data_IF_489021603678
#
_entry.id   IF_489021603678
#
_cell.length_a   1.000
_cell.length_b   1.000
_cell.length_c   1.000
_cell.angle_alpha   90.00
_cell.angle_beta   90.00
_cell.angle_gamma   90.00
#
_symmetry.space_group_name_H-M   'P 1'
#
loop_
_entity.id
_entity.type
_entity.pdbx_description
1 polymer ?
#
# COMPACT_ATOMS: atom_id res chain seq x y z
N UNK A 1 -2.82 -40.42 -16.14
CA UNK A 1 -1.96 -40.46 -17.21
C UNK A 1 -1.37 -39.05 -17.43
N UNK A 2 -0.09 -39.01 -18.38
CA UNK A 2 1.46 -39.14 -17.70
C UNK A 2 2.18 -37.80 -17.62
N UNK A 3 3.02 -38.09 -16.65
CA UNK A 3 4.65 -36.82 -16.46
C UNK A 3 4.60 -36.23 -17.93
N UNK A 4 5.02 -35.53 -17.73
CA UNK A 4 5.43 -34.15 -18.48
C UNK A 4 7.35 -34.81 -18.79
N UNK A 5 7.51 -35.02 -19.36
CA UNK A 5 9.03 -35.02 -20.06
C UNK A 5 9.78 -33.90 -20.46
N UNK A 6 10.60 -33.36 -20.15
CA UNK A 6 11.19 -32.17 -20.68
C UNK A 6 12.31 -32.68 -21.27
N UNK A 7 11.77 -32.34 -23.05
CA UNK A 7 13.19 -32.71 -24.13
C UNK A 7 13.87 -31.41 -23.95
N UNK A 8 15.43 -31.92 -23.63
CA UNK A 8 16.27 -30.60 -24.30
C UNK A 8 16.62 -31.55 -25.33
N UNK A 9 16.72 -31.15 -26.81
CA UNK A 9 17.57 -30.98 -27.93
C UNK A 9 18.93 -30.92 -28.26
N UNK A 10 19.95 -31.50 -28.36
CA UNK A 10 20.94 -31.64 -29.18
C UNK A 10 21.69 -30.16 -29.63
N UNK A 11 22.86 -30.46 -29.34
CA UNK A 11 24.19 -30.10 -30.09
C UNK A 11 25.60 -30.00 -29.26
N UNK A 12 26.30 -30.88 -29.30
CA UNK A 12 26.71 -31.73 -30.61
C UNK A 12 28.48 -31.90 -30.28
N UNK A 13 29.25 -32.96 -30.47
CA UNK A 13 30.13 -33.10 -31.18
C UNK A 13 30.87 -34.47 -30.66
N UNK A 14 30.88 -35.64 -31.75
CA UNK A 14 31.65 -36.85 -31.55
C UNK A 14 32.79 -36.95 -31.28
N UNK A 15 33.41 -37.39 -30.90
CA UNK A 15 34.85 -38.14 -31.18
C UNK A 15 35.18 -39.61 -30.81
N UNK A 16 35.05 -40.37 -31.86
CA UNK A 16 35.30 -41.73 -31.78
C UNK A 16 36.29 -42.67 -32.43
N UNK A 17 37.13 -43.25 -32.31
CA UNK A 17 38.23 -44.23 -32.69
C UNK A 17 38.67 -45.31 -31.91
N UNK A 18 38.70 -46.48 -32.07
CA UNK A 18 38.65 -47.79 -31.69
C UNK A 18 39.73 -49.02 -31.21
N UNK A 19 38.81 -49.87 -30.54
CA UNK A 19 39.43 -51.01 -30.36
C UNK A 19 40.34 -51.88 -30.40
N UNK A 20 41.53 -52.62 -29.21
CA UNK A 20 41.27 -53.59 -29.70
C UNK A 20 41.70 -54.93 -27.92
N UNK A 21 40.92 -56.02 -28.93
CA UNK A 21 40.96 -57.60 -27.97
C UNK A 21 41.92 -57.76 -28.34
N UNK A 22 42.24 -58.41 -27.05
CA UNK A 22 43.20 -59.84 -26.96
C UNK A 22 42.77 -60.39 -25.81
N UNK A 23 42.91 -61.68 -25.84
CA UNK A 23 42.26 -63.13 -24.70
C UNK A 23 43.32 -63.48 -23.87
N UNK A 24 43.29 -63.54 -22.79
CA UNK A 24 43.49 -64.24 -22.06
C UNK A 24 44.92 -65.77 -22.05
N UNK A 25 45.67 -65.73 -21.11
CA UNK A 25 46.17 -67.25 -20.60
C UNK A 25 47.19 -66.81 -19.67
N UNK A 26 46.73 -67.83 -18.49
CA UNK A 26 47.68 -68.37 -17.98
C UNK A 26 48.14 -67.69 -16.34
N UNK A 27 48.23 -68.19 -15.28
CA UNK A 27 48.93 -67.21 -13.93
C UNK A 27 49.80 -67.74 -13.57
N UNK A 28 50.67 -66.50 -12.49
CA UNK A 28 51.39 -67.34 -11.98
C UNK A 28 51.54 -66.68 -10.62
N UNK A 29 52.12 -67.72 -9.65
CA UNK A 29 52.44 -67.14 -8.68
C UNK A 29 51.88 -65.98 -7.54
N UNK A 30 50.87 -66.86 -6.16
CA UNK A 30 50.98 -66.33 -5.03
C UNK A 30 52.79 -66.38 -4.62
N UNK A 31 52.54 -64.57 -4.24
CA UNK A 31 53.90 -63.98 -3.24
C UNK A 31 53.22 -62.98 -2.56
N UNK A 32 52.46 -63.82 -1.61
CA UNK A 32 52.34 -62.94 0.01
C UNK A 32 53.78 -62.27 0.65
N UNK A 33 53.34 -61.06 0.45
CA UNK A 33 53.86 -59.94 1.52
C UNK A 33 53.06 -59.31 1.95
N UNK A 34 52.81 -60.24 3.27
CA UNK A 34 52.31 -59.61 4.36
C UNK A 34 52.72 -58.53 4.42
N UNK A 35 52.63 -56.93 3.76
CA UNK A 35 52.81 -55.77 4.66
C UNK A 35 51.65 -55.75 5.57
N UNK A 36 52.23 -55.75 6.61
CA UNK A 36 51.85 -55.50 8.27
C UNK A 36 51.79 -53.97 8.07
N UNK A 37 51.11 -53.09 7.25
CA UNK A 37 51.07 -51.76 7.87
C UNK A 37 50.93 -51.63 9.02
N UNK A 38 51.70 -51.56 10.23
CA UNK A 38 50.92 -50.95 11.64
C UNK A 38 50.90 -49.51 10.84
N UNK A 39 49.90 -49.02 11.09
CA UNK A 39 48.72 -47.99 11.02
C UNK A 39 48.94 -47.97 12.71
N UNK A 40 50.48 -47.51 13.09
CA UNK A 40 50.47 -46.70 14.59
C UNK A 40 49.67 -45.45 14.06
N UNK A 41 49.09 -45.64 14.87
CA UNK A 41 47.78 -44.43 15.59
C UNK A 41 48.69 -43.12 15.70
N UNK A 42 49.18 -42.55 14.79
CA UNK A 42 49.69 -40.67 15.08
C UNK A 42 48.68 -40.38 15.19
N UNK A 43 47.98 -40.18 16.69
CA UNK A 43 46.78 -39.17 17.12
C UNK A 43 47.27 -38.02 17.72
N UNK A 44 48.78 -37.66 18.23
CA UNK A 44 48.78 -36.34 18.48
C UNK A 44 48.90 -35.46 17.06
N UNK A 45 47.58 -34.88 16.99
CA UNK A 45 47.11 -33.30 16.68
C UNK A 45 48.40 -32.69 16.92
N UNK A 46 49.55 -32.32 16.54
CA UNK A 46 50.65 -31.44 17.29
C UNK A 46 49.97 -30.32 18.16
N UNK A 47 50.60 -29.99 18.52
CA UNK A 47 49.68 -28.92 20.13
C UNK A 47 49.27 -27.41 19.39
N UNK A 48 50.04 -27.57 17.82
CA UNK A 48 49.89 -26.19 17.63
C UNK A 48 48.60 -26.12 17.17
N UNK A 49 48.33 -27.52 16.10
CA UNK A 49 46.95 -27.51 15.21
C UNK A 49 46.04 -27.27 16.27
N UNK A 50 46.04 -27.76 18.06
CA UNK A 50 44.88 -27.64 18.64
C UNK A 50 44.88 -26.22 18.66
N UNK A 51 45.72 -24.97 19.22
CA UNK A 51 45.85 -24.02 19.52
C UNK A 51 45.14 -23.00 18.06
N UNK A 52 45.78 -23.67 16.83
CA UNK A 52 44.59 -22.86 16.06
C UNK A 52 43.69 -23.24 15.80
N UNK A 53 43.26 -24.07 15.87
CA UNK A 53 41.21 -24.76 16.29
C UNK A 53 40.84 -23.66 17.09
N UNK A 54 41.79 -23.87 18.16
CA UNK A 54 40.75 -23.52 19.79
C UNK A 54 40.68 -21.82 19.18
N UNK A 55 41.66 -20.98 18.44
CA UNK A 55 41.98 -19.84 18.06
C UNK A 55 40.87 -19.36 17.00
N UNK A 56 40.81 -20.33 15.90
CA UNK A 56 39.67 -20.63 15.11
C UNK A 56 38.20 -20.25 15.68
N UNK A 57 38.24 -21.13 16.82
CA UNK A 57 36.45 -21.51 17.00
C UNK A 57 36.50 -20.06 18.18
N UNK A 58 37.25 -19.39 18.56
CA UNK A 58 36.93 -18.42 19.64
C UNK A 58 36.84 -17.59 18.09
N UNK A 59 37.50 -16.80 17.58
CA UNK A 59 37.37 -16.24 16.13
C UNK A 59 35.78 -16.54 15.36
N UNK A 60 35.84 -17.43 15.36
CA UNK A 60 33.82 -17.99 14.73
C UNK A 60 32.68 -17.49 15.84
N UNK A 61 33.36 -17.59 17.02
CA UNK A 61 32.43 -17.24 18.04
C UNK A 61 32.34 -15.77 18.38
N UNK A 62 33.21 -14.96 18.15
CA UNK A 62 33.36 -13.59 18.32
C UNK A 62 33.21 -13.21 16.85
N UNK A 63 32.74 -13.26 16.03
CA UNK A 63 32.40 -12.98 14.58
C UNK A 63 30.71 -13.53 14.52
N UNK A 64 30.55 -14.61 14.81
CA UNK A 64 29.37 -14.68 15.29
C UNK A 64 28.45 -14.25 16.08
N UNK A 65 28.79 -13.63 17.69
CA UNK A 65 28.58 -13.08 18.49
C UNK A 65 28.15 -11.48 18.41
N UNK A 66 29.20 -10.94 17.50
CA UNK A 66 29.37 -9.62 16.91
C UNK A 66 28.25 -9.19 15.46
N UNK A 67 27.89 -10.51 15.09
CA UNK A 67 27.08 -10.50 13.35
C UNK A 67 25.50 -10.67 14.61
N UNK A 68 25.12 -11.42 15.62
CA UNK A 68 24.06 -11.08 16.29
C UNK A 68 24.02 -10.17 17.15
N UNK A 69 24.34 -9.87 17.62
CA UNK A 69 24.59 -8.39 18.47
C UNK A 69 23.77 -7.70 17.59
N UNK A 70 24.92 -7.37 16.57
CA UNK A 70 24.35 -6.34 15.08
C UNK A 70 23.10 -6.34 14.55
N UNK A 71 22.66 -7.72 14.49
CA UNK A 71 21.11 -7.73 13.55
C UNK A 71 20.17 -7.26 15.21
N UNK A 72 20.55 -7.82 16.48
CA UNK A 72 19.64 -7.06 17.16
C UNK A 72 19.51 -5.88 17.61
N UNK A 73 21.03 -5.52 17.76
CA UNK A 73 20.92 -3.75 17.66
C UNK A 73 19.68 -3.02 16.49
N UNK A 74 20.17 -3.50 14.89
CA UNK A 74 19.50 -2.96 14.00
C UNK A 74 18.18 -3.39 14.02
N UNK A 75 17.43 -4.19 14.09
CA UNK A 75 16.05 -4.81 14.59
C UNK A 75 15.83 -4.40 15.84
N UNK A 76 16.12 -3.86 17.14
CA UNK A 76 16.00 -2.91 17.83
C UNK A 76 15.48 -1.00 17.54
N UNK A 77 16.72 -0.74 16.77
CA UNK A 77 16.41 0.82 16.07
C UNK A 77 15.68 1.06 15.52
N UNK A 78 15.12 -0.15 14.42
CA UNK A 78 13.98 -0.30 13.45
C UNK A 78 12.86 0.66 13.56
N UNK A 79 12.09 0.50 15.12
CA UNK A 79 11.32 1.34 14.88
C UNK A 79 11.23 3.24 15.00
N UNK A 80 12.69 3.31 15.46
CA UNK A 80 13.04 4.65 15.43
C UNK A 80 13.57 5.41 14.09
N UNK A 81 14.00 4.27 13.34
CA UNK A 81 14.66 4.68 12.31
C UNK A 81 13.42 4.92 11.18
N UNK A 82 12.57 4.01 11.44
CA UNK A 82 11.07 4.21 10.45
C UNK A 82 10.27 5.80 10.81
N UNK A 83 10.67 6.28 12.05
CA UNK A 83 10.06 7.42 12.76
C UNK A 83 11.18 8.79 12.13
N UNK A 84 11.93 8.56 11.91
CA UNK A 84 12.97 9.74 11.05
C UNK A 84 13.05 9.42 9.29
N UNK A 85 13.70 8.35 8.82
CA UNK A 85 13.45 8.03 7.52
C UNK A 85 12.50 8.18 6.47
N UNK A 86 12.50 9.14 5.88
CA UNK A 86 11.19 9.68 5.07
C UNK A 86 11.51 8.46 3.52
N UNK A 87 10.14 8.04 3.75
CA UNK A 87 9.74 7.17 2.80
C UNK A 87 8.61 7.89 1.66
N UNK A 88 8.36 7.27 0.56
CA UNK A 88 6.98 7.47 0.37
C UNK A 88 5.38 7.34 0.92
N UNK A 89 5.64 7.02 2.02
CA UNK A 89 4.64 6.57 3.50
C UNK A 89 4.68 7.84 4.24
N UNK A 90 5.36 8.33 4.51
CA UNK A 90 5.91 9.61 5.11
C UNK A 90 4.15 10.77 5.47
N UNK A 91 3.22 10.48 4.38
CA UNK A 91 2.34 11.33 4.80
C UNK A 91 1.53 10.86 5.65
N UNK A 92 1.75 9.06 5.63
CA UNK A 92 0.79 8.55 6.70
C UNK A 92 1.28 8.72 8.06
N UNK A 93 2.56 9.02 8.68
CA UNK A 93 2.68 9.16 9.80
C UNK A 93 2.12 11.10 10.24
N UNK A 94 2.43 11.62 9.42
CA UNK A 94 1.78 13.06 9.61
C UNK A 94 0.12 13.69 9.63
N UNK A 95 -0.64 12.38 8.74
CA UNK A 95 -1.92 11.86 9.18
C UNK A 95 -2.46 11.67 10.53
N UNK A 96 -1.16 10.75 10.93
CA UNK A 96 -1.52 9.61 12.61
C UNK A 96 -1.28 10.62 13.31
N UNK A 97 -0.17 11.58 13.30
CA UNK A 97 0.10 12.93 14.18
C UNK A 97 -0.90 13.76 14.23
N UNK A 98 -1.55 14.67 13.36
CA UNK A 98 -2.16 15.57 13.00
C UNK A 98 -3.82 14.90 13.99
N UNK A 99 -4.12 13.67 13.95
CA UNK A 99 -5.28 12.85 14.13
C UNK A 99 -4.95 12.92 16.01
N UNK A 100 -4.05 13.14 16.21
CA UNK A 100 -3.34 12.75 17.79
C UNK A 100 -3.61 14.40 18.33
N UNK A 101 -3.09 15.30 17.51
CA UNK A 101 -2.59 16.35 17.76
C UNK A 101 -4.33 17.50 18.02
N UNK A 102 -4.66 17.44 19.14
CA UNK A 102 -6.14 18.34 19.36
C UNK A 102 -5.99 19.61 18.73
N UNK A 103 -4.61 19.86 18.18
CA UNK A 103 -4.74 21.43 17.24
C UNK A 103 -5.58 21.94 17.04
N UNK A 104 -5.92 21.02 15.67
CA UNK A 104 -7.04 21.51 14.63
C UNK A 104 -8.59 20.48 15.18
N UNK A 105 -9.40 21.14 14.70
CA UNK A 105 -10.64 20.54 14.62
C UNK A 105 -11.42 20.40 13.63
N UNK A 106 -10.80 19.80 12.57
CA UNK A 106 -11.56 19.68 11.61
C UNK A 106 -12.98 19.40 11.29
N UNK A 107 -13.98 19.74 10.85
CA UNK A 107 -15.42 19.10 10.95
C UNK A 107 -15.77 18.29 9.76
N UNK A 108 -14.56 18.38 8.74
CA UNK A 108 -14.66 17.69 7.37
C UNK A 108 -13.31 17.06 7.14
N UNK A 109 -13.20 15.34 6.89
CA UNK A 109 -11.90 14.78 6.81
C UNK A 109 -12.28 14.21 5.22
N UNK A 110 -11.19 14.30 4.50
CA UNK A 110 -11.17 13.74 3.01
C UNK A 110 -9.91 12.53 3.27
N UNK A 111 -10.38 11.62 2.51
CA UNK A 111 -9.24 10.50 2.32
C UNK A 111 -9.44 9.80 1.06
N UNK A 112 -8.51 9.27 0.52
CA UNK A 112 -8.18 8.89 -0.45
C UNK A 112 -6.84 8.83 -1.10
N UNK A 113 -6.22 8.40 -2.52
CA UNK A 113 -5.28 8.53 -3.08
C UNK A 113 -5.04 9.98 -3.64
N UNK A 114 -3.83 9.77 -4.32
CA UNK A 114 -3.02 11.26 -4.78
C UNK A 114 -4.48 11.75 -5.87
N UNK A 115 -4.93 11.42 -6.01
CA UNK A 115 -6.40 12.03 -7.05
C UNK A 115 -7.18 12.86 -6.33
N UNK A 116 -7.10 12.35 -4.94
CA UNK A 116 -7.91 13.52 -4.05
C UNK A 116 -6.62 14.26 -3.10
N UNK A 117 -5.64 14.15 -3.60
CA UNK A 117 -4.61 15.11 -2.64
C UNK A 117 -4.38 16.14 -3.86
N UNK A 118 -4.44 15.52 -5.42
CA UNK A 118 -4.28 16.55 -6.23
C UNK A 118 -6.17 17.63 -6.75
N UNK A 119 -7.18 16.65 -6.27
CA UNK A 119 -8.13 16.71 -6.39
C UNK A 119 -9.13 18.24 -6.14
N UNK A 120 -8.73 18.27 -4.81
CA UNK A 120 -9.16 18.98 -3.50
C UNK A 120 -8.46 19.59 -2.90
N UNK A 121 -8.88 20.61 -2.80
CA UNK A 121 -8.07 22.41 -2.47
C UNK A 121 -9.13 22.50 -0.83
N UNK A 122 -9.15 21.84 0.37
CA UNK A 122 -9.92 22.19 1.48
C UNK A 122 -9.73 23.17 1.86
N UNK A 123 -8.95 24.30 1.39
CA UNK A 123 -9.06 25.42 2.22
C UNK A 123 -10.39 26.26 0.78
N UNK A 124 -10.42 26.41 0.08
CA UNK A 124 -11.29 26.67 -1.22
C UNK A 124 -12.53 26.12 -1.22
N UNK A 125 -12.47 24.61 -0.93
CA UNK A 125 -13.91 24.56 -0.09
C UNK A 125 -14.26 24.96 0.88
N UNK A 126 -13.54 25.12 2.12
CA UNK A 126 -14.11 25.24 3.65
C UNK A 126 -14.62 27.41 2.71
N UNK A 127 -14.05 27.84 2.07
CA UNK A 127 -14.34 29.47 1.96
C UNK A 127 -16.06 29.45 0.89
N UNK A 128 -15.90 28.13 0.15
CA UNK A 128 -17.20 27.93 -0.72
C UNK A 128 -18.24 27.62 0.26
N UNK A 129 -17.88 26.74 1.48
CA UNK A 129 -19.51 26.42 2.16
C UNK A 129 -19.57 27.14 3.16
N UNK A 130 -20.59 26.97 3.86
CA UNK A 130 -21.35 28.23 4.94
C UNK A 130 -20.65 27.92 6.10
N UNK A 131 -20.13 28.99 7.17
CA UNK A 131 -19.94 28.94 8.35
C UNK A 131 -18.18 28.15 8.45
N UNK A 132 -18.10 28.22 7.29
CA UNK A 132 -16.18 28.08 6.87
C UNK A 132 -15.69 26.76 7.90
N UNK A 133 -15.82 25.82 7.85
CA UNK A 133 -15.87 24.49 8.68
C UNK A 133 -14.23 24.07 8.23
N UNK A 134 -13.74 23.78 9.55
CA UNK A 134 -12.39 23.23 9.12
C UNK A 134 -11.94 22.07 8.60
N UNK A 135 -11.53 21.91 7.24
CA UNK A 135 -11.20 20.86 6.25
C UNK A 135 -10.02 20.38 6.29
N UNK A 136 -9.75 19.15 6.42
CA UNK A 136 -8.53 18.15 6.01
C UNK A 136 -8.61 17.18 4.76
N UNK A 137 -7.75 17.34 4.54
CA UNK A 137 -7.43 16.49 2.77
C UNK A 137 -6.10 15.32 3.69
N UNK A 138 -6.29 14.12 4.30
CA UNK A 138 -5.95 13.24 4.82
C UNK A 138 -5.55 11.87 3.64
N UNK A 139 -6.13 12.51 2.75
CA UNK A 139 -5.92 11.38 1.37
C UNK A 139 -4.02 11.03 0.98
N UNK A 140 -3.73 10.31 0.76
CA UNK A 140 -1.99 10.03 0.91
C UNK A 140 -1.47 8.98 -0.79
N UNK A 141 -0.03 8.84 -1.07
CA UNK A 141 0.08 8.59 -2.13
C UNK A 141 0.02 7.08 -2.54
N UNK A 142 -0.83 6.71 -3.80
CA UNK A 142 -1.54 5.85 -3.52
C UNK A 142 -3.05 4.86 -2.16
N UNK A 143 -2.73 5.92 -1.53
CA UNK A 143 -3.98 5.03 -0.64
C UNK A 143 -5.07 4.37 -1.31
N UNK A 144 -5.56 3.20 -1.05
CA UNK A 144 -6.28 2.26 -0.77
C UNK A 144 -7.81 2.39 0.28
N UNK A 145 -8.68 1.76 -0.10
CA UNK A 145 -9.93 1.86 0.52
C UNK A 145 -9.54 1.82 1.97
N UNK A 146 -8.67 -0.01 2.64
CA UNK A 146 -8.15 -0.21 3.52
C UNK A 146 -7.19 0.77 4.60
N UNK A 147 -6.55 1.44 4.03
CA UNK A 147 -5.31 1.89 4.71
C UNK A 147 -6.39 3.01 5.07
N UNK A 148 -7.40 3.86 4.16
CA UNK A 148 -8.23 5.03 4.83
C UNK A 148 -9.32 4.76 6.05
N UNK A 149 -9.28 3.24 6.08
CA UNK A 149 -10.41 2.74 7.29
C UNK A 149 -9.50 2.65 8.59
N UNK A 150 -7.79 2.26 8.72
CA UNK A 150 -7.08 2.31 9.33
C UNK A 150 -6.75 3.65 9.63
N UNK A 151 -6.66 4.86 8.56
CA UNK A 151 -6.71 6.20 9.19
C UNK A 151 -7.65 6.52 10.14
N UNK A 152 -8.69 6.37 9.41
CA UNK A 152 -9.85 6.94 9.85
C UNK A 152 -10.27 6.77 11.65
N UNK A 153 -9.58 5.34 11.95
CA UNK A 153 -10.09 5.00 13.26
C UNK A 153 -10.03 5.97 14.69
N UNK A 154 -9.16 6.99 14.25
CA UNK A 154 -8.74 8.29 15.25
C UNK A 154 -9.02 9.25 14.67
N UNK A 155 -10.03 9.28 14.85
CA UNK A 155 -10.83 10.77 14.01
C UNK A 155 -11.08 11.84 15.54
N UNK A 156 -10.75 12.63 15.36
CA UNK A 156 -11.09 13.83 16.02
C UNK A 156 -12.63 13.93 16.12
N UNK A 157 -12.92 14.23 17.50
CA UNK A 157 -14.80 14.37 17.87
C UNK A 157 -15.39 15.60 17.27
N UNK A 158 -14.38 16.34 16.99
CA UNK A 158 -15.24 17.63 15.67
C UNK A 158 -15.58 16.94 14.49
N UNK A 159 -15.08 15.93 14.12
CA UNK A 159 -15.16 15.20 12.52
C UNK A 159 -16.79 15.40 12.53
N UNK A 160 -17.74 15.93 11.34
CA UNK A 160 -18.98 15.50 11.04
C UNK A 160 -19.18 14.49 10.25
N UNK A 161 -18.47 15.34 8.89
CA UNK A 161 -17.90 14.30 7.43
C UNK A 161 -16.97 13.66 7.51
N UNK A 162 -17.09 12.63 6.94
CA UNK A 162 -16.15 11.64 6.34
C UNK A 162 -16.01 11.61 4.86
N UNK A 163 -15.03 11.78 4.18
CA UNK A 163 -14.83 12.09 2.48
C UNK A 163 -14.43 10.66 2.16
N UNK A 164 -14.91 9.64 1.61
CA UNK A 164 -14.21 8.32 1.02
C UNK A 164 -13.82 8.69 -0.77
N UNK A 165 -12.55 8.72 -0.70
CA UNK A 165 -12.56 9.10 -2.52
C UNK A 165 -11.89 7.86 -2.76
N UNK A 166 -12.44 6.85 -3.98
CA UNK A 166 -12.25 5.83 -4.67
C UNK A 166 -12.70 6.08 -6.08
N UNK A 167 -11.85 4.94 -6.60
CA UNK A 167 -12.13 4.95 -8.13
C UNK A 167 -12.59 4.11 -8.43
N UNK A 168 -13.86 3.91 -9.76
CA UNK A 168 -14.83 3.53 -9.92
C UNK A 168 -14.47 1.83 -9.95
N UNK A 169 -13.69 1.21 -10.31
CA UNK A 169 -13.00 0.12 -10.46
C UNK A 169 -12.27 -0.41 -9.44
N UNK A 170 -12.27 0.20 -8.34
CA UNK A 170 -11.74 -0.38 -7.00
C UNK A 170 -12.56 -1.15 -6.30
N UNK A 171 -13.95 -0.32 -6.86
CA UNK A 171 -15.23 -1.08 -6.03
C UNK A 171 -15.62 -2.45 -6.84
N UNK A 172 -14.62 -2.77 -7.20
CA UNK A 172 -15.40 -4.14 -8.21
C UNK A 172 -13.94 -5.28 -7.33
N UNK A 173 -13.18 -4.56 -6.46
CA UNK A 173 -11.79 -5.11 -6.24
C UNK A 173 -11.84 -5.58 -4.80
N UNK A 174 -11.90 -7.06 -4.36
CA UNK A 174 -11.83 -7.00 -2.65
C UNK A 174 -11.31 -6.30 -2.10
N UNK A 175 -11.06 -5.96 -1.06
CA UNK A 175 -10.71 -5.00 -0.65
C UNK A 175 -9.08 -5.86 0.40
N UNK A 176 -8.46 -4.90 -0.23
CA UNK A 176 -6.82 -5.63 0.49
C UNK A 176 -5.71 -4.54 1.04
N UNK A 177 -4.99 -5.16 1.93
CA UNK A 177 -4.52 -4.02 2.52
C UNK A 177 -2.55 -4.54 2.40
N UNK A 178 -1.74 -3.77 1.41
CA UNK A 178 -0.39 -3.99 1.07
C UNK A 178 0.46 -3.85 2.72
N UNK A 179 1.22 -5.40 2.77
CA UNK A 179 1.76 -5.46 3.22
C UNK A 179 2.42 -3.91 4.49
N UNK A 180 3.25 -3.74 3.41
CA UNK A 180 4.68 -2.51 3.31
C UNK A 180 3.61 -1.27 3.82
N UNK A 181 2.11 -1.28 3.39
CA UNK A 181 1.53 0.34 4.02
C UNK A 181 0.95 0.15 5.75
N UNK A 182 0.56 -1.30 5.74
CA UNK A 182 0.21 -1.45 7.05
C UNK A 182 1.41 -1.58 8.35
N UNK A 183 2.86 -2.19 7.51
CA UNK A 183 3.83 -1.91 8.18
C UNK A 183 4.32 -0.58 8.78
N UNK A 184 3.91 0.42 7.75
CA UNK A 184 4.33 1.23 8.48
C UNK A 184 3.68 2.39 9.12
N UNK A 185 2.19 2.10 8.93
CA UNK A 185 1.45 2.48 10.10
C UNK A 185 1.80 1.90 11.10
N UNK A 186 1.72 0.55 11.11
CA UNK A 186 2.48 -0.02 12.73
C UNK A 186 3.79 0.74 13.25
N UNK A 187 4.55 1.11 12.80
CA UNK A 187 6.18 1.22 12.69
C UNK A 187 5.49 2.95 13.20
N UNK A 188 5.02 3.86 12.44
CA UNK A 188 4.13 5.09 13.27
C UNK A 188 3.53 5.00 14.54
N UNK A 189 3.45 3.80 15.20
CA UNK A 189 2.67 3.75 16.29
C UNK A 189 1.29 3.55 15.80
N UNK A 190 0.18 3.39 14.80
CA UNK A 190 -0.83 3.10 14.75
C UNK A 190 -1.36 1.66 15.50
N UNK A 191 -2.06 1.25 16.05
CA UNK A 191 -2.88 0.42 16.53
C UNK A 191 -4.30 -0.07 16.26
N UNK A 192 -5.17 -1.69 15.99
CA UNK A 192 -6.02 -1.40 15.63
C UNK A 192 -7.12 -1.73 16.71
N UNK A 193 -7.82 -1.06 17.11
CA UNK A 193 -8.93 -1.44 18.39
C UNK A 193 -9.94 -2.50 17.63
N UNK A 194 -10.56 -2.87 18.57
CA UNK A 194 -11.39 -3.92 18.64
C UNK A 194 -12.28 -3.89 17.29
N UNK A 195 -13.33 -2.66 16.97
CA UNK A 195 -13.75 -2.01 15.58
C UNK A 195 -13.08 -2.79 14.12
N UNK A 196 -12.21 -2.19 14.23
CA UNK A 196 -10.87 -2.54 13.22
C UNK A 196 -10.19 -4.06 12.99
N UNK A 197 -10.28 -4.62 14.34
CA UNK A 197 -9.96 -6.05 13.85
C UNK A 197 -11.11 -6.81 13.59
N UNK A 198 -12.33 -6.79 14.02
CA UNK A 198 -13.47 -7.36 13.94
C UNK A 198 -13.92 -7.06 12.20
N UNK A 199 -13.16 -6.23 11.15
CA UNK A 199 -13.52 -5.49 10.13
C UNK A 199 -12.63 -6.55 9.53
N UNK A 200 -11.08 -6.47 9.98
CA UNK A 200 -10.10 -7.22 9.44
C UNK A 200 -10.31 -8.84 9.07
N UNK A 201 -11.00 -9.29 10.38
CA UNK A 201 -11.39 -10.91 10.31
C UNK A 201 -12.12 -10.72 9.31
N UNK A 202 -13.22 -9.90 8.70
CA UNK A 202 -14.26 -10.62 8.56
C UNK A 202 -14.62 -9.89 6.66
N UNK A 203 -13.83 -8.69 6.39
CA UNK A 203 -13.23 -8.46 5.44
C UNK A 203 -12.16 -8.52 4.18
N UNK A 204 -10.97 -8.63 5.05
CA UNK A 204 -9.77 -8.96 4.45
C UNK A 204 -9.82 -9.99 3.93
N UNK A 205 -8.99 -10.19 2.69
CA UNK A 205 -8.60 -11.55 2.26
C UNK A 205 -7.59 -12.30 2.86
N UNK A 206 -7.33 -13.80 2.81
CA UNK A 206 -6.59 -14.31 3.94
C UNK A 206 -5.15 -13.79 3.89
N UNK A 207 -4.46 -13.52 2.83
CA UNK A 207 -3.10 -13.53 2.97
C UNK A 207 -2.78 -11.66 4.00
N UNK A 208 -3.65 -10.70 3.60
CA UNK A 208 -3.55 -9.43 3.68
C UNK A 208 -4.34 -9.57 5.58
N UNK A 209 -5.25 -10.76 5.68
CA UNK A 209 -5.38 -10.69 7.02
C UNK A 209 -4.39 -11.73 8.29
N UNK A 210 -3.79 -12.23 7.69
CA UNK A 210 -2.59 -13.65 7.90
C UNK A 210 -1.36 -12.19 8.64
N UNK A 211 -1.34 -11.29 7.29
CA UNK A 211 -0.26 -9.85 7.79
C UNK A 211 -0.95 -8.85 9.46
N UNK A 212 -1.83 -8.76 8.70
CA UNK A 212 -2.76 -8.03 10.14
C UNK A 212 -2.65 -8.64 10.95
N UNK A 213 -3.05 -9.58 11.81
CA UNK A 213 -2.98 -10.25 13.28
C UNK A 213 -1.44 -10.88 13.06
N UNK A 214 -0.45 -10.61 12.06
CA UNK A 214 0.98 -11.25 12.56
C UNK A 214 1.81 -10.66 14.00
N UNK A 215 3.03 -11.38 14.02
CA UNK A 215 3.20 -10.77 15.73
C UNK A 215 4.05 -9.43 15.57
N UNK A 216 4.36 -8.68 16.50
CA UNK A 216 5.27 -7.35 16.20
C UNK A 216 6.43 -7.55 15.80
N UNK A 217 6.83 -8.67 16.27
CA UNK A 217 8.21 -9.44 15.96
C UNK A 217 8.62 -9.09 14.15
N UNK A 218 7.35 -9.79 13.68
CA UNK A 218 7.15 -9.78 12.41
C UNK A 218 7.27 -8.51 11.54
N UNK A 219 6.22 -7.70 12.29
CA UNK A 219 6.32 -6.47 11.71
C UNK A 219 7.86 -5.53 11.40
N UNK A 220 8.70 -5.56 12.79
CA UNK A 220 9.87 -4.58 13.08
C UNK A 220 10.89 -5.41 12.09
N UNK A 221 10.47 -7.08 11.61
CA UNK A 221 11.32 -7.66 10.98
C UNK A 221 10.83 -7.13 9.43
N UNK A 222 10.23 -6.54 8.97
CA UNK A 222 9.35 -6.41 7.84
C UNK A 222 10.14 -5.21 7.29
N UNK A 223 9.84 -4.49 8.72
CA UNK A 223 10.26 -3.00 8.38
C UNK A 223 11.62 -2.72 8.11
N UNK A 224 12.42 -3.69 7.48
CA UNK A 224 14.04 -3.05 6.97
C UNK A 224 13.52 -3.00 5.84
N UNK A 225 12.74 -3.31 4.63
CA UNK A 225 12.10 -2.41 3.66
C UNK A 225 11.99 -1.04 3.32
N UNK A 226 11.90 -0.45 4.99
CA UNK A 226 11.82 1.16 4.64
C UNK A 226 13.38 1.66 4.40
N UNK A 227 14.47 1.27 4.62
CA UNK A 227 15.53 1.32 4.23
C UNK A 227 15.78 1.48 2.96
N UNK A 228 15.17 0.56 2.09
CA UNK A 228 15.36 0.22 0.36
C UNK A 228 13.97 2.04 0.31
N UNK A 229 13.49 1.78 1.03
CA UNK A 229 11.58 3.00 0.35
C UNK A 229 12.45 4.12 0.80
N UNK A 230 13.37 4.49 1.84
CA UNK A 230 14.25 5.90 1.87
C UNK A 230 14.93 6.04 0.97
N UNK A 231 15.78 5.19 0.33
CA UNK A 231 16.76 5.15 -0.39
C UNK A 231 16.00 5.56 -1.44
N UNK A 232 15.23 4.84 -1.90
CA UNK A 232 14.68 4.79 -3.46
C UNK A 232 13.47 7.09 -3.12
N UNK A 233 13.28 6.87 -1.98
CA UNK A 233 12.75 8.54 -1.98
C UNK A 233 13.29 9.25 -2.54
N UNK A 234 14.57 9.22 -1.71
CA UNK A 234 16.02 10.01 -1.87
C UNK A 234 16.30 10.36 -3.79
N UNK A 235 16.71 9.00 -3.65
CA UNK A 235 17.03 9.31 -5.40
C UNK A 235 15.96 9.76 -5.85
N UNK A 236 14.36 9.61 -5.89
CA UNK A 236 13.58 10.16 -6.69
C UNK A 236 13.54 11.91 -6.05
N UNK A 237 13.68 12.10 -5.38
CA UNK A 237 13.17 13.73 -4.69
C UNK A 237 14.92 14.23 -5.60
N UNK A 238 16.15 13.93 -5.45
CA UNK A 238 17.35 14.41 -6.30
C UNK A 238 16.77 14.33 -8.00
N UNK A 239 16.27 13.55 -8.13
CA UNK A 239 16.23 13.53 -9.77
C UNK A 239 15.47 14.15 -10.59
N UNK A 240 13.91 14.60 -9.32
CA UNK A 240 12.59 14.82 -9.90
C UNK A 240 12.11 16.48 -9.15
N UNK A 241 12.69 17.64 -9.71
CA UNK A 241 12.03 19.51 -9.60
C UNK A 241 11.05 19.24 -9.77
N UNK A 242 9.76 18.49 -10.67
CA UNK A 242 8.60 18.50 -10.98
C UNK A 242 7.51 18.48 -9.42
N UNK A 243 8.15 17.57 -8.57
CA UNK A 243 7.34 17.31 -7.47
C UNK A 243 7.44 18.24 -6.33
N UNK A 244 6.40 18.69 -5.95
CA UNK A 244 6.50 19.84 -4.53
C UNK A 244 6.28 18.53 -3.27
N UNK A 245 7.54 17.52 -3.20
CA UNK A 245 7.53 16.78 -2.26
C UNK A 245 7.21 16.89 -0.85
N UNK A 246 7.48 18.23 -0.49
CA UNK A 246 7.25 18.84 1.05
C UNK A 246 6.30 19.10 1.46
N UNK A 247 5.65 19.53 0.05
CA UNK A 247 3.84 19.99 0.44
C UNK A 247 3.01 18.51 0.30
N UNK A 248 3.44 17.46 -0.70
CA UNK A 248 2.93 16.52 -0.33
C UNK A 248 2.66 15.88 0.59
N UNK A 249 3.58 15.58 1.68
CA UNK A 249 3.66 14.72 2.54
C UNK A 249 3.65 15.30 3.97
N UNK A 250 3.61 16.80 4.17
CA UNK A 250 2.86 17.87 5.30
C UNK A 250 1.77 18.67 5.19
N UNK A 251 1.34 18.89 4.12
CA UNK A 251 0.11 19.85 3.94
C UNK A 251 -1.22 19.07 4.26
N UNK A 252 -1.60 19.43 5.03
CA UNK A 252 -3.24 18.83 5.90
C UNK A 252 -4.37 19.58 4.56
N UNK A 253 -4.10 20.47 4.20
CA UNK A 253 -5.20 20.95 3.21
C UNK A 253 -5.32 20.80 2.04
N UNK A 254 -3.94 20.87 1.13
CA UNK A 254 -3.90 21.05 -0.14
C UNK A 254 -2.65 20.31 -0.42
N UNK A 255 -2.41 19.03 -0.34
CA UNK A 255 -1.14 18.46 -0.60
C UNK A 255 -0.86 18.08 -2.33
N UNK A 256 -1.23 19.10 -3.04
CA UNK A 256 -0.42 18.53 -4.55
C UNK A 256 0.83 18.23 -4.87
N UNK A 257 0.80 17.04 -4.99
CA UNK A 257 2.31 16.66 -5.49
C UNK A 257 2.82 17.32 -7.19
N UNK A 258 1.93 17.53 -7.54
CA UNK A 258 2.09 17.24 -9.18
C UNK A 258 2.07 19.02 -9.53
N UNK A 259 3.00 19.53 -10.28
CA UNK A 259 3.00 21.19 -10.71
C UNK A 259 2.87 21.22 -12.25
N UNK A 260 3.74 20.25 -12.82
CA UNK A 260 3.40 20.11 -14.35
C UNK A 260 3.07 19.27 -15.50
N UNK A 261 2.64 19.45 -15.94
CA UNK A 261 1.32 18.67 -17.02
C UNK A 261 2.47 18.54 -18.30
N UNK A 262 2.27 16.49 -17.83
CA UNK A 262 3.23 15.97 -18.62
C UNK A 262 3.52 16.10 -19.90
N UNK A 263 3.93 15.89 -21.21
CA UNK A 263 4.10 16.30 -22.45
C UNK A 263 2.90 15.00 -23.25
N UNK A 264 2.42 15.42 -24.08
CA UNK A 264 1.17 14.62 -24.84
C UNK A 264 1.54 13.66 -25.57
N UNK A 265 3.06 12.91 -25.16
CA UNK A 265 3.58 11.80 -26.26
C UNK A 265 3.01 10.66 -24.64
N UNK A 266 3.90 11.54 -23.62
CA UNK A 266 4.30 10.43 -22.17
C UNK A 266 2.71 10.38 -21.57
N UNK A 267 1.39 11.24 -22.01
CA UNK A 267 0.27 11.40 -21.43
C UNK A 267 -0.57 9.74 -22.41
N UNK A 268 -0.37 10.35 -23.65
CA UNK A 268 -0.69 9.38 -24.62
C UNK A 268 -0.37 7.75 -24.24
N UNK A 269 1.19 7.61 -23.82
CA UNK A 269 1.56 6.05 -23.55
C UNK A 269 0.61 5.64 -22.08
N UNK A 270 0.64 6.67 -21.12
CA UNK A 270 0.20 6.50 -19.77
C UNK A 270 -1.80 5.75 -20.01
N UNK A 271 -2.26 6.74 -21.46
CA UNK A 271 -3.11 6.53 -21.45
C UNK A 271 -3.86 5.03 -21.50
N UNK A 272 -2.80 4.59 -23.05
CA UNK A 272 -2.77 3.89 -23.36
C UNK A 272 -2.56 2.24 -22.43
N UNK A 273 -1.72 2.38 -22.00
CA UNK A 273 -0.71 1.55 -20.69
C UNK A 273 -1.96 1.05 -19.77
N UNK A 274 -2.89 2.52 -19.55
CA UNK A 274 -4.16 2.03 -18.46
C UNK A 274 -5.28 1.34 -18.73
N UNK A 275 -5.55 1.70 -20.18
CA UNK A 275 -6.83 1.06 -21.31
C UNK A 275 -6.31 -0.15 -21.64
N UNK A 276 -5.10 -0.77 -21.98
CA UNK A 276 -4.90 -1.82 -21.92
C UNK A 276 -4.95 -3.20 -20.94
N UNK A 277 -4.80 -2.30 -19.52
CA UNK A 277 -5.19 -3.29 -18.59
C UNK A 277 -6.34 -3.07 -17.85
N UNK A 278 -7.06 -2.60 -18.53
CA UNK A 278 -8.93 -2.56 -18.27
C UNK A 278 -9.70 -2.30 -19.41
N UNK A 279 -9.80 -3.66 -20.29
CA UNK A 279 -11.12 -3.71 -21.75
C UNK A 279 -12.15 -3.45 -21.07
N UNK A 280 -12.85 -2.75 -21.59
CA UNK A 280 -14.41 -2.65 -21.33
C UNK A 280 -14.83 -3.85 -21.14
N UNK A 281 -16.47 -3.41 -20.37
CA UNK A 281 -16.87 -4.56 -19.53
C UNK A 281 -18.58 -4.24 -18.82
N UNK A 282 -18.96 -5.31 -18.04
CA UNK A 282 -19.78 -4.79 -17.03
C UNK A 282 -19.52 -4.44 -15.90
N UNK A 283 -19.93 -3.63 -15.06
CA UNK A 283 -19.29 -3.25 -13.81
C UNK A 283 -19.67 -4.38 -12.25
N UNK A 284 -19.25 -4.89 -12.02
CA UNK A 284 -19.58 -5.57 -10.99
C UNK A 284 -18.92 -5.52 -9.85
N UNK A 285 -19.41 -4.60 -8.58
CA UNK A 285 -19.46 -4.70 -7.19
C UNK A 285 -19.14 -5.37 -6.46
N UNK A 286 -17.59 -5.86 -6.05
CA UNK A 286 -17.31 -6.79 -4.99
C UNK A 286 -17.53 -6.79 -3.95
N UNK A 287 -18.57 -7.87 -3.15
CA UNK A 287 -19.33 -8.17 -2.45
C UNK A 287 -18.80 -7.38 -0.79
N UNK A 288 -17.39 -7.87 -0.79
CA UNK A 288 -16.79 -8.02 0.68
C UNK A 288 -16.57 -6.43 0.53
N UNK A 289 -15.87 -5.66 -0.65
CA UNK A 289 -16.05 -4.10 -0.81
C UNK A 289 -17.40 -3.64 -0.03
N UNK A 290 -18.54 -3.46 -0.81
CA UNK A 290 -19.66 -3.42 -0.41
C UNK A 290 -20.60 -3.40 0.99
N UNK A 291 -19.79 -5.00 1.32
CA UNK A 291 -20.53 -4.67 2.79
C UNK A 291 -19.19 -3.99 4.07
N UNK A 292 -18.20 -3.91 3.29
CA UNK A 292 -17.45 -2.99 4.07
C UNK A 292 -17.65 -1.46 4.13
N UNK A 293 -18.33 -0.66 3.17
CA UNK A 293 -18.53 0.83 2.52
C UNK A 293 -20.29 1.05 3.46
N UNK A 294 -21.27 -0.23 3.58
CA UNK A 294 -21.60 -0.63 4.56
C UNK A 294 -21.53 -0.03 5.64
N UNK A 295 -21.12 -1.41 6.49
CA UNK A 295 -20.80 -1.36 7.69
C UNK A 295 -19.72 -0.18 8.32
N UNK A 296 -19.13 0.75 7.49
CA UNK A 296 -18.31 1.99 7.73
C UNK A 296 -19.44 3.17 7.59
N UNK A 297 -20.41 2.86 6.94
CA UNK A 297 -21.56 3.81 6.95
C UNK A 297 -22.35 3.55 8.27
N UNK A 298 -22.38 2.65 8.28
CA UNK A 298 -23.29 2.49 9.74
C UNK A 298 -22.47 3.14 11.03
N UNK A 299 -21.47 2.26 10.85
CA UNK A 299 -20.57 3.26 12.50
C UNK A 299 -20.34 4.61 12.23
N UNK A 300 -20.58 4.98 11.18
CA UNK A 300 -20.17 6.27 11.00
C UNK A 300 -21.75 7.29 11.29
N UNK A 301 -22.67 7.10 11.01
CA UNK A 301 -23.95 7.31 11.27
C UNK A 301 -24.25 6.94 13.00
N UNK A 302 -23.62 5.90 13.93
CA UNK A 302 -23.83 5.28 15.11
C UNK A 302 -23.05 7.00 15.84
N UNK A 303 -22.24 7.15 15.40
CA UNK A 303 -21.27 8.29 16.02
C UNK A 303 -21.64 9.83 15.61
N UNK A 304 -22.77 9.76 14.87
CA UNK A 304 -23.39 11.29 14.51
C UNK A 304 -22.50 11.58 13.20
N UNK A 305 -21.49 11.18 12.99
CA UNK A 305 -20.53 11.31 11.62
C UNK A 305 -21.72 10.84 10.04
N UNK A 306 -21.45 11.89 9.23
CA UNK A 306 -21.80 11.35 7.91
C UNK A 306 -20.80 10.70 7.06
N UNK A 307 -21.47 9.96 6.67
CA UNK A 307 -19.88 8.78 5.63
C UNK A 307 -20.72 9.90 4.10
N UNK A 308 -19.49 10.04 3.18
CA UNK A 308 -19.41 10.79 1.80
C UNK A 308 -18.65 9.37 0.90
N UNK A 309 -19.45 8.93 0.15
CA UNK A 309 -18.57 8.22 -0.87
C UNK A 309 -18.32 9.13 -2.36
N UNK A 310 -17.01 9.09 -2.23
CA UNK A 310 -16.89 10.23 -3.64
C UNK A 310 -16.17 9.49 -4.69
N UNK A 311 -16.80 9.06 -5.95
CA UNK A 311 -15.95 8.59 -7.06
C UNK A 311 -15.33 9.48 -7.30
N UNK A 312 -14.38 9.31 -7.80
CA UNK A 312 -12.76 10.48 -8.17
C UNK A 312 -12.94 9.84 -10.11
N UNK A 313 -12.63 11.47 -10.17
CA UNK A 313 -12.79 11.99 -11.74
C UNK A 313 -11.78 11.27 -12.75
N UNK A 314 -11.91 10.73 -13.80
CA UNK A 314 -11.32 10.34 -14.98
C UNK A 314 -10.53 10.89 -15.81
N UNK A 315 -9.88 10.56 -16.45
CA UNK A 315 -9.13 11.38 -17.94
C UNK A 315 -10.39 10.82 -19.32
N UNK A 316 -11.02 11.89 -19.93
CA UNK A 316 -12.17 11.55 -20.41
C UNK A 316 -11.85 10.47 -21.95
N UNK A 317 -10.23 10.36 -21.67
CA UNK A 317 -10.35 9.31 -22.79
C UNK A 317 -10.47 8.11 -22.54
N UNK A 318 -9.81 7.59 -20.87
CA UNK A 318 -9.63 6.46 -20.23
C UNK A 318 -11.40 6.07 -19.92
N UNK A 319 -12.22 7.12 -19.60
CA UNK A 319 -13.54 6.43 -19.11
C UNK A 319 -14.09 6.52 -20.25
N UNK A 320 -14.08 7.08 -21.63
CA UNK A 320 -14.69 6.57 -22.61
C UNK A 320 -14.24 5.18 -23.29
N UNK A 321 -12.96 5.07 -23.48
CA UNK A 321 -12.11 3.91 -24.03
C UNK A 321 -12.05 2.37 -22.79
N UNK A 322 -11.96 2.71 -21.62
CA UNK A 322 -12.01 1.44 -20.79
C UNK A 322 -12.66 1.16 -19.89
N UNK A 323 -14.03 2.26 -19.67
CA UNK A 323 -15.30 1.95 -18.97
C UNK A 323 -15.72 1.71 -20.07
N UNK A 324 -16.43 2.64 -20.74
CA UNK A 324 -17.53 2.58 -21.70
C UNK A 324 -19.12 2.74 -20.87
N UNK A 325 -20.20 2.50 -22.01
CA UNK A 325 -21.17 3.28 -21.03
C UNK A 325 -21.90 1.83 -20.78
N UNK A 326 -21.89 1.06 -20.97
CA UNK A 326 -22.22 -0.19 -20.27
C UNK A 326 -21.81 -0.30 -18.71
N UNK A 327 -20.30 -0.53 -18.22
CA UNK A 327 -19.79 -0.09 -16.80
C UNK A 327 -20.47 1.45 -15.98
N UNK A 328 -20.74 2.65 -17.17
CA UNK A 328 -20.82 3.63 -16.20
C UNK A 328 -22.57 3.31 -15.89
N UNK A 329 -23.62 2.68 -16.53
CA UNK A 329 -24.88 2.48 -16.11
C UNK A 329 -24.70 1.17 -14.91
N UNK A 330 -24.16 0.00 -14.88
CA UNK A 330 -24.18 -0.54 -14.04
C UNK A 330 -23.32 0.01 -12.78
N UNK A 331 -22.76 0.61 -12.53
CA UNK A 331 -21.90 2.02 -11.84
C UNK A 331 -23.08 2.89 -11.41
N UNK A 332 -23.50 3.89 -12.13
CA UNK A 332 -24.54 4.41 -11.86
C UNK A 332 -26.04 3.85 -10.88
N UNK A 333 -26.10 2.64 -11.20
CA UNK A 333 -27.30 1.65 -10.69
C UNK A 333 -26.72 1.36 -9.34
N UNK A 334 -25.47 1.01 -9.34
CA UNK A 334 -25.22 0.55 -7.75
C UNK A 334 -24.34 2.30 -7.05
N UNK A 335 -24.63 2.59 -7.24
CA UNK A 335 -24.46 3.83 -6.49
C UNK A 335 -26.03 4.45 -6.03
N UNK A 336 -26.61 4.44 -7.02
CA UNK A 336 -28.28 4.40 -6.52
C UNK A 336 -28.50 3.37 -5.30
N UNK A 337 -28.07 2.23 -5.90
CA UNK A 337 -28.45 1.37 -4.67
C UNK A 337 -27.83 1.91 -3.08
N UNK A 338 -26.69 2.33 -3.06
CA UNK A 338 -26.21 2.39 -2.11
C UNK A 338 -26.76 3.62 -1.04
N UNK A 339 -27.47 4.24 -1.88
CA UNK A 339 -27.82 5.60 -2.07
C UNK A 339 -29.32 5.31 -0.79
N UNK A 340 -29.97 4.72 -1.96
CA UNK A 340 -31.43 4.26 -1.55
C UNK A 340 -31.16 3.40 -0.20
N UNK A 341 -30.59 2.40 -0.42
CA UNK A 341 -31.12 1.03 0.18
C UNK A 341 -30.27 1.32 2.02
N UNK A 342 -29.08 1.74 1.44
CA UNK A 342 -28.18 2.08 2.75
C UNK A 342 -28.19 3.63 3.30
N UNK A 343 -28.50 4.67 2.43
CA UNK A 343 -28.29 5.42 2.75
C UNK A 343 -26.71 6.39 2.84
N UNK A 344 -26.26 6.11 1.64
CA UNK A 344 -24.60 6.22 2.02
C UNK A 344 -24.81 7.72 0.70
N UNK A 345 -24.15 8.94 1.31
CA UNK A 345 -23.83 9.86 0.38
C UNK A 345 -23.31 9.37 -0.56
N UNK A 346 -23.34 9.58 -1.86
CA UNK A 346 -22.21 9.22 -3.16
C UNK A 346 -22.80 11.02 -3.65
N UNK A 347 -21.33 11.11 -4.30
CA UNK A 347 -20.62 12.47 -4.94
C UNK A 347 -20.31 11.76 -6.46
N UNK A 348 -20.62 11.57 -7.26
CA UNK A 348 -19.91 10.94 -8.65
C UNK A 348 -19.45 12.06 -9.64
N UNK A 349 -18.19 12.18 -9.23
CA UNK A 349 -17.41 13.28 -10.69
C UNK A 349 -16.72 12.54 -11.59
N UNK A 350 -17.09 11.35 -11.54
CA UNK A 350 -16.12 10.62 -12.88
C UNK A 350 -15.91 10.79 -14.04
N UNK A 351 -16.92 11.68 -14.83
CA UNK A 351 -17.10 12.57 -16.04
C UNK A 351 -17.22 14.05 -15.74
N UNK A 352 -16.58 14.67 -14.64
CA UNK A 352 -16.82 15.89 -14.66
C UNK A 352 -15.90 16.95 -14.62
N UNK A 353 -14.71 16.54 -15.03
CA UNK A 353 -13.59 17.16 -15.60
C UNK A 353 -13.29 16.69 -17.21
N UNK A 354 -12.88 18.25 -18.26
CA UNK A 354 -12.35 17.83 -18.89
C UNK A 354 -10.90 17.66 -18.98
N UNK A 355 -10.66 17.05 -20.42
CA UNK A 355 -9.18 16.55 -20.25
C UNK A 355 -7.90 17.07 -20.28
N UNK A 356 -8.13 18.50 -20.57
CA UNK A 356 -7.26 19.60 -20.33
C UNK A 356 -7.09 20.46 -18.33
N UNK A 357 -7.99 19.51 -17.69
CA UNK A 357 -7.74 19.75 -16.12
C UNK A 357 -7.17 18.53 -15.74
N UNK A 358 -6.34 17.70 -16.39
CA UNK A 358 -5.59 16.82 -15.68
C UNK A 358 -4.06 17.03 -16.03
N UNK A 359 -3.26 16.95 -15.40
CA UNK A 359 -1.77 16.90 -15.33
C UNK A 359 -0.87 15.63 -15.91
N UNK A 360 -1.63 14.36 -15.78
CA UNK A 360 -1.13 13.16 -16.38
C UNK A 360 -2.64 12.01 -16.77
N UNK A 361 -2.65 10.87 -16.67
CA UNK A 361 -3.93 10.24 -17.01
C UNK A 361 -4.84 10.00 -16.19
N UNK A 362 -4.79 10.91 -15.09
CA UNK A 362 -5.83 10.40 -13.82
C UNK A 362 -5.88 12.06 -12.69
N UNK A 363 -4.77 12.15 -12.24
CA UNK A 363 -4.36 14.08 -11.50
C UNK A 363 -4.95 14.65 -11.91
N UNK A 364 -6.28 15.90 -11.51
CA UNK A 364 -6.17 16.77 -11.79
C UNK A 364 -5.04 18.06 -11.95
N UNK A 365 -5.30 19.05 -12.69
CA UNK A 365 -4.51 20.41 -12.34
C UNK A 365 -5.04 21.59 -11.30
N UNK A 366 -4.67 22.34 -10.77
CA UNK A 366 -5.03 23.59 -10.03
C UNK A 366 -6.50 23.89 -10.49
N UNK A 367 -6.61 23.98 -11.89
CA UNK A 367 -8.19 24.52 -12.47
C UNK A 367 -9.28 23.13 -12.11
N UNK A 368 -8.90 22.18 -12.28
CA UNK A 368 -9.32 21.06 -11.90
C UNK A 368 -9.97 20.48 -10.47
N UNK A 369 -8.84 20.78 -9.81
CA UNK A 369 -9.07 21.05 -8.53
C UNK A 369 -10.19 22.02 -8.00
N UNK A 370 -10.07 23.32 -8.28
CA UNK A 370 -10.77 24.63 -8.15
C UNK A 370 -12.60 23.76 -8.58
N UNK A 371 -12.42 23.71 -9.99
CA UNK A 371 -13.91 22.75 -10.29
C UNK A 371 -14.12 21.66 -9.28
N UNK A 372 -13.34 20.41 -9.22
CA UNK A 372 -14.11 20.06 -8.14
C UNK A 372 -14.12 19.99 -6.68
N UNK A 373 -13.69 21.35 -6.14
CA UNK A 373 -13.98 21.63 -4.86
C UNK A 373 -15.53 22.88 -4.72
N UNK A 374 -15.43 23.44 -6.13
CA UNK A 374 -16.98 24.30 -6.11
C UNK A 374 -17.97 22.88 -6.35
N UNK A 375 -17.47 21.92 -7.34
CA UNK A 375 -18.86 20.45 -7.38
C UNK A 375 -19.12 20.32 -6.14
N UNK A 376 -17.98 19.47 -5.28
CA UNK A 376 -18.13 19.54 -4.39
C UNK A 376 -19.26 20.22 -2.84
N UNK A 377 -18.92 21.84 -2.81
CA UNK A 377 -19.55 22.42 -2.26
C UNK A 377 -21.17 22.80 -2.42
N UNK A 378 -21.59 22.59 -3.78
CA UNK A 378 -22.77 22.56 -4.36
C UNK A 378 -23.45 21.33 -3.55
N UNK A 379 -22.81 20.25 -4.20
CA UNK A 379 -23.17 18.85 -2.97
C UNK A 379 -23.41 18.84 -1.96
N UNK A 380 -22.40 18.76 -1.34
CA UNK A 380 -22.30 19.19 0.32
C UNK A 380 -23.24 20.35 1.12
N UNK A 381 -23.96 21.00 0.39
CA UNK A 381 -24.51 22.55 0.55
C UNK A 381 -26.30 21.88 0.83
N UNK A 382 -26.67 20.89 -0.28
CA UNK A 382 -27.16 20.12 0.42
C UNK A 382 -27.78 18.88 1.49
N UNK A 383 -26.53 18.64 1.62
CA UNK A 383 -26.30 17.50 2.83
C UNK A 383 -25.80 17.98 3.92
N UNK A 384 -25.56 19.74 4.33
CA UNK A 384 -24.81 20.36 5.21
C UNK A 384 -26.22 20.99 6.26
N UNK A 385 -27.16 21.45 5.57
CA UNK A 385 -28.16 22.01 6.30
C UNK A 385 -29.26 21.18 7.22
N UNK A 386 -28.63 20.02 8.18
CA UNK A 386 -29.38 19.55 9.09
C UNK A 386 -28.58 19.85 10.49
N UNK A 387 -27.90 20.64 10.83
CA UNK A 387 -27.16 20.67 11.70
C UNK A 387 -27.79 21.24 13.06
N UNK A 388 -29.60 21.64 13.16
CA UNK A 388 -30.09 22.36 14.07
C UNK A 388 -30.96 22.03 15.18
N UNK A 389 -30.41 20.53 15.11
CA UNK A 389 -30.58 19.60 16.47
C UNK A 389 -30.08 18.40 17.37
N UNK A 390 -28.90 19.65 18.31
CA UNK A 390 -28.65 18.37 19.15
C UNK A 390 -29.46 18.64 20.32
N UNK A 391 -30.38 17.50 20.64
CA UNK A 391 -31.02 17.37 22.27
C UNK A 391 -29.40 17.78 22.89
N UNK A 392 -29.10 18.60 24.20
CA UNK A 392 -28.37 18.91 24.95
C UNK A 392 -27.87 17.69 26.03
N UNK A 393 -27.21 17.25 25.82
CA UNK A 393 -26.86 16.00 26.87
C UNK A 393 -26.87 16.91 28.25
N UNK A 394 -27.99 17.19 28.99
CA UNK A 394 -27.70 17.48 30.18
C UNK A 394 -28.83 16.71 30.96
N UNK A 395 -28.66 15.64 30.52
CA UNK A 395 -29.28 14.11 31.56
C UNK A 395 -29.09 12.95 31.13
N UNK A 396 -27.62 12.29 31.70
CA UNK A 396 -27.88 10.95 32.28
C UNK A 396 -26.85 10.40 32.50
N UNK A 397 -26.14 10.50 34.44
CA UNK A 397 -25.94 9.74 35.42
C UNK A 397 -24.33 10.82 35.30
#
# INVERSE_FOLDING_TARGET
MPACRFVLTEMGNCEYHPAFSYQRNGPPAVLEHQAVFHLSRVSTVAPDMQRARRRLRRHLWVMGGCTLAGAAIAFSVMPFLAGILPTDLSRSSRILEAERTVAGKPEICFFGNSVVMNGLDAKRLSEALPEHPEIWNLSSTGQQLWESVLLQQDLPDSVQVVVQGVFANTLEEPPNIPPNKYNALVMYGFRPDEQTRRWAESYLDAASRDYFFASPLRHRFDARWMLSGWFNTWVRSALRSDLTVDRAQTDLYYPRAYTRKVSDSALKHQLEKYIAGHPPGEFHPDPQTEALLVELAESYRRRGIRFVLWILPRHPEYSRRALGDEFKRGLADYLTRLQVDHGITVVNTLDSLPAERFVDGSHPDDIGAAILSQTFAADLKDVAICSSTRPSSSSLR
#
